data_IF_797964556814
#
_entry.id   IF_797964556814
#
_cell.length_a   1.000
_cell.length_b   1.000
_cell.length_c   1.000
_cell.angle_alpha   90.00
_cell.angle_beta   90.00
_cell.angle_gamma   90.00
#
_symmetry.space_group_name_H-M   'P 1'
#
loop_
_entity.id
_entity.type
_entity.pdbx_description
1 polymer ?
#
# COMPACT_ATOMS: atom_id res chain seq x y z
N UNK A 1 -44.90 -26.14 38.41
CA UNK A 1 -44.79 -24.92 37.46
C UNK A 1 -42.85 -24.86 37.05
N UNK A 2 -42.73 -25.10 36.09
CA UNK A 2 -40.96 -24.81 35.54
C UNK A 2 -41.13 -23.29 35.56
N UNK A 3 -40.17 -22.51 35.80
CA UNK A 3 -40.04 -21.51 35.89
C UNK A 3 -38.91 -21.11 34.14
N UNK A 4 -40.05 -20.85 33.19
CA UNK A 4 -38.91 -20.26 31.69
C UNK A 4 -38.36 -19.04 32.15
N UNK A 5 -36.91 -18.83 31.74
CA UNK A 5 -36.43 -17.88 31.98
C UNK A 5 -36.40 -17.09 30.66
N UNK A 6 -36.61 -16.06 30.65
CA UNK A 6 -37.43 -14.45 29.66
C UNK A 6 -36.43 -14.58 28.84
N UNK A 7 -35.38 -14.64 28.84
CA UNK A 7 -33.80 -14.43 28.47
C UNK A 7 -33.26 -15.55 27.18
N UNK A 8 -34.24 -16.02 26.48
CA UNK A 8 -33.73 -16.94 25.57
C UNK A 8 -32.92 -15.89 24.06
N UNK A 9 -31.61 -16.31 24.08
CA UNK A 9 -30.33 -15.77 22.60
C UNK A 9 -30.11 -14.19 22.64
N UNK A 10 -29.35 -13.91 23.20
CA UNK A 10 -28.52 -12.82 23.36
C UNK A 10 -28.47 -13.48 21.76
N UNK A 11 -27.77 -12.39 20.29
CA UNK A 11 -26.97 -12.80 19.68
C UNK A 11 -26.08 -13.89 19.74
N UNK A 12 -25.77 -14.78 18.53
CA UNK A 12 -24.68 -15.31 18.71
C UNK A 12 -23.45 -14.90 18.45
N UNK A 13 -22.86 -15.18 19.42
CA UNK A 13 -21.11 -14.10 18.99
C UNK A 13 -20.78 -14.78 17.94
N UNK A 14 -20.62 -13.80 16.24
CA UNK A 14 -19.90 -14.35 15.10
C UNK A 14 -19.06 -15.34 15.04
N UNK A 15 -18.95 -16.51 14.05
CA UNK A 15 -17.99 -17.52 14.42
C UNK A 15 -16.62 -16.77 14.09
N UNK A 16 -15.38 -17.14 14.62
CA UNK A 16 -14.35 -17.01 14.98
C UNK A 16 -13.60 -16.59 12.86
N UNK A 17 -14.06 -17.53 12.15
CA UNK A 17 -13.53 -17.32 10.79
C UNK A 17 -14.26 -15.27 9.99
N UNK A 18 -15.36 -15.11 10.62
CA UNK A 18 -16.46 -14.16 10.33
C UNK A 18 -14.44 -12.45 10.40
N UNK A 19 -14.29 -13.03 11.76
CA UNK A 19 -13.05 -12.16 12.06
C UNK A 19 -11.88 -12.35 10.85
N UNK A 20 -11.66 -13.43 10.20
CA UNK A 20 -10.84 -13.62 9.20
C UNK A 20 -11.20 -12.88 7.87
N UNK A 21 -11.96 -13.02 8.12
CA UNK A 21 -12.81 -12.43 6.25
C UNK A 21 -12.28 -10.73 6.44
N UNK A 22 -11.93 -9.85 7.32
CA UNK A 22 -11.27 -8.63 7.04
C UNK A 22 -9.78 -8.97 6.57
N UNK A 23 -9.14 -9.56 7.33
CA UNK A 23 -7.36 -9.95 6.70
C UNK A 23 -7.50 -10.27 5.37
N UNK A 24 -8.10 -11.49 5.27
CA UNK A 24 -7.74 -11.67 4.24
C UNK A 24 -9.00 -11.20 2.65
N UNK A 25 -10.09 -10.42 3.15
CA UNK A 25 -10.29 -9.19 2.00
C UNK A 25 -9.05 -8.52 1.45
N UNK A 26 -8.48 -7.88 2.81
CA UNK A 26 -7.34 -6.61 1.96
C UNK A 26 -6.29 -7.62 1.36
N UNK A 27 -5.91 -8.84 1.72
CA UNK A 27 -4.83 -9.61 1.18
C UNK A 27 -5.44 -9.94 -0.18
N UNK A 28 -6.51 -10.48 -0.57
CA UNK A 28 -6.79 -10.56 -2.04
C UNK A 28 -6.72 -9.54 -2.64
N UNK A 29 -7.25 -8.45 -1.99
CA UNK A 29 -7.70 -7.27 -3.28
C UNK A 29 -5.73 -6.61 -3.19
N UNK A 30 -5.02 -7.05 -2.60
CA UNK A 30 -3.78 -6.75 -2.74
C UNK A 30 -3.40 -7.65 -3.40
N UNK A 31 -3.30 -8.57 -3.61
CA UNK A 31 -2.77 -9.82 -4.70
C UNK A 31 -3.62 -9.45 -5.91
N UNK A 32 -5.00 -9.14 -6.01
CA UNK A 32 -5.21 -8.65 -7.07
C UNK A 32 -4.74 -7.52 -7.78
N UNK A 33 -4.49 -6.77 -6.87
CA UNK A 33 -3.74 -5.50 -7.26
C UNK A 33 -2.32 -5.55 -7.77
N UNK A 34 -1.40 -6.41 -6.99
CA UNK A 34 -0.06 -7.21 -8.02
C UNK A 34 -0.09 -7.72 -8.57
N UNK A 35 -1.27 -8.78 -8.83
CA UNK A 35 -1.31 -9.38 -10.40
C UNK A 35 -1.75 -8.57 -11.58
N UNK A 36 -2.70 -7.53 -11.16
CA UNK A 36 -2.82 -6.40 -11.90
C UNK A 36 -1.22 -5.82 -12.68
N UNK A 37 -0.87 -5.18 -11.56
CA UNK A 37 0.61 -4.70 -12.08
C UNK A 37 1.58 -5.72 -12.57
N UNK A 38 1.88 -7.24 -12.72
CA UNK A 38 2.57 -8.20 -12.71
C UNK A 38 1.57 -8.28 -14.44
N UNK A 39 0.35 -7.93 -14.77
CA UNK A 39 0.11 -8.03 -16.31
C UNK A 39 0.64 -7.27 -16.94
N UNK A 40 0.32 -6.31 -16.06
CA UNK A 40 0.51 -4.65 -16.87
C UNK A 40 1.63 -4.17 -16.26
N UNK A 41 3.13 -4.06 -17.45
CA UNK A 41 4.35 -3.99 -17.21
C UNK A 41 3.89 -2.26 -17.02
N UNK A 42 4.52 -1.51 -15.50
CA UNK A 42 3.95 -0.13 -15.25
C UNK A 42 5.55 0.91 -15.48
N UNK A 43 6.41 -0.05 -15.86
CA UNK A 43 7.75 0.42 -16.53
C UNK A 43 7.96 0.90 -17.74
N UNK A 44 7.21 0.16 -18.89
CA UNK A 44 6.87 0.40 -20.14
C UNK A 44 6.46 1.92 -20.16
N UNK A 45 7.75 2.52 -21.32
CA UNK A 45 7.02 3.68 -21.85
C UNK A 45 5.73 4.04 -22.73
N UNK A 46 4.92 2.70 -23.12
CA UNK A 46 3.82 3.05 -23.63
C UNK A 46 2.97 3.37 -23.13
N UNK A 47 1.84 4.47 -23.46
CA UNK A 47 0.97 5.29 -23.23
C UNK A 47 0.01 4.34 -23.49
N UNK A 48 -0.41 3.38 -22.70
CA UNK A 48 -1.59 2.43 -22.62
C UNK A 48 -2.72 3.05 -21.08
N UNK A 49 -3.38 2.46 -21.01
CA UNK A 49 -4.75 2.30 -19.86
C UNK A 49 -3.87 1.31 -18.94
N UNK A 50 -2.91 0.75 -19.74
CA UNK A 50 -2.41 -0.19 -19.09
C UNK A 50 -0.70 -0.37 -18.90
N UNK A 51 0.01 0.60 -18.82
CA UNK A 51 1.51 0.20 -18.17
C UNK A 51 2.04 1.82 -18.07
N UNK A 52 1.44 3.03 -18.91
CA UNK A 52 1.82 4.11 -18.55
C UNK A 52 0.67 4.38 -17.40
N UNK A 53 1.36 5.38 -16.30
CA UNK A 53 0.67 5.62 -15.19
C UNK A 53 -1.06 6.96 -16.05
N UNK A 54 -1.77 6.67 -15.92
CA UNK A 54 -2.67 7.09 -16.48
C UNK A 54 -3.43 8.56 -16.36
N UNK A 55 -2.68 8.73 -15.42
CA UNK A 55 -2.66 10.08 -14.57
C UNK A 55 -1.46 11.20 -15.52
N UNK A 56 -0.49 10.21 -15.49
CA UNK A 56 0.90 10.99 -16.44
C UNK A 56 -0.10 11.17 -18.19
N UNK A 57 -0.30 10.36 -18.69
CA UNK A 57 -1.03 10.62 -20.12
C UNK A 57 -1.89 11.75 -19.96
N UNK A 58 -2.43 11.67 -19.36
CA UNK A 58 -3.67 12.79 -19.35
C UNK A 58 -3.19 14.10 -18.65
N UNK A 59 -2.24 14.31 -17.63
CA UNK A 59 -1.58 15.54 -17.38
C UNK A 59 -0.48 16.13 -17.33
N UNK A 60 0.21 14.99 -18.26
CA UNK A 60 1.92 15.17 -18.27
C UNK A 60 2.62 14.88 -17.10
N UNK A 61 2.37 15.28 -15.86
CA UNK A 61 2.97 14.77 -14.53
C UNK A 61 3.38 13.57 -14.06
N UNK A 62 4.25 13.43 -13.24
CA UNK A 62 3.86 12.04 -12.40
C UNK A 62 3.07 12.07 -10.99
N UNK A 63 1.68 11.28 -11.41
CA UNK A 63 0.98 11.61 -10.18
C UNK A 63 1.30 10.90 -9.30
N UNK A 64 0.90 11.73 -7.59
CA UNK A 64 1.79 11.06 -6.54
C UNK A 64 1.70 9.88 -6.13
N UNK A 65 0.74 8.83 -6.84
CA UNK A 65 0.99 7.42 -6.63
C UNK A 65 1.82 6.66 -7.51
N UNK A 66 1.57 6.74 -9.03
CA UNK A 66 2.60 6.34 -9.98
C UNK A 66 3.88 5.93 -9.94
N UNK A 67 4.63 6.43 -8.93
CA UNK A 67 5.70 5.97 -8.23
C UNK A 67 6.27 4.53 -7.57
N UNK A 68 4.98 4.30 -6.85
CA UNK A 68 4.94 3.77 -5.58
C UNK A 68 4.65 1.88 -6.64
N UNK A 69 3.50 2.36 -7.73
CA UNK A 69 3.35 1.21 -9.03
C UNK A 69 4.73 0.44 -9.10
N UNK A 70 5.67 1.22 -9.78
CA UNK A 70 6.69 1.13 -10.52
C UNK A 70 7.47 0.59 -9.41
N UNK A 71 7.56 1.06 -8.14
CA UNK A 71 8.41 1.07 -7.14
C UNK A 71 7.90 -0.83 -6.64
N UNK A 72 6.63 -1.32 -6.71
CA UNK A 72 6.37 -2.06 -6.31
C UNK A 72 6.76 -3.34 -7.46
N UNK A 73 6.99 -2.68 -8.63
CA UNK A 73 6.95 -3.88 -9.43
C UNK A 73 8.72 -4.39 -9.16
N UNK A 74 9.50 -2.99 -9.45
CA UNK A 74 10.98 -3.58 -8.75
C UNK A 74 10.88 -4.46 -7.68
N UNK A 75 10.28 -4.24 -6.57
CA UNK A 75 10.43 -4.90 -5.17
C UNK A 75 9.74 -6.29 -5.74
N UNK A 76 8.68 -6.60 -6.33
CA UNK A 76 8.77 -7.77 -7.00
C UNK A 76 9.76 -8.85 -7.61
N UNK A 77 10.13 -7.91 -8.38
CA UNK A 77 11.43 -8.29 -9.26
C UNK A 77 12.66 -8.82 -8.72
N UNK A 78 12.86 -8.65 -7.00
CA UNK A 78 13.94 -8.10 -6.29
C UNK A 78 14.83 -7.14 -6.74
N UNK A 79 14.85 -5.88 -7.64
CA UNK A 79 15.13 -5.05 -7.30
C UNK A 79 15.59 -4.37 -6.63
N UNK A 80 15.53 -4.09 -5.33
CA UNK A 80 15.54 -2.95 -4.21
C UNK A 80 16.27 -1.66 -4.66
N UNK A 81 17.47 -1.68 -5.30
CA UNK A 81 17.76 -0.61 -5.80
C UNK A 81 17.19 0.54 -6.26
N UNK A 82 16.21 -0.30 -7.79
CA UNK A 82 15.38 0.98 -8.87
C UNK A 82 14.37 0.66 -7.95
N UNK A 83 13.95 -0.39 -7.32
CA UNK A 83 12.44 0.20 -6.34
C UNK A 83 12.73 1.22 -5.44
N UNK A 84 13.79 1.36 -4.43
CA UNK A 84 14.45 3.05 -3.93
C UNK A 84 13.91 4.24 -4.75
N UNK A 85 14.86 4.44 -6.17
CA UNK A 85 15.01 4.92 -6.53
C UNK A 85 13.17 5.65 -7.26
N UNK A 86 12.24 4.60 -7.28
CA UNK A 86 11.11 5.14 -7.80
C UNK A 86 10.21 5.60 -6.74
N UNK A 87 9.93 4.90 -5.20
CA UNK A 87 10.03 5.20 -4.47
C UNK A 87 9.96 5.35 -2.99
N UNK A 88 11.13 5.32 -2.66
CA UNK A 88 11.98 5.50 -1.31
C UNK A 88 10.39 5.52 -0.08
N UNK A 89 9.75 6.71 -0.06
CA UNK A 89 9.35 6.54 1.10
C UNK A 89 7.88 5.47 1.16
N UNK A 90 7.62 4.90 0.24
CA UNK A 90 7.11 3.57 -0.15
C UNK A 90 7.67 2.50 0.65
N UNK A 91 8.90 2.89 0.10
CA UNK A 91 9.33 0.95 0.48
C UNK A 91 9.78 0.74 1.79
N UNK A 92 10.02 2.37 2.56
CA UNK A 92 9.99 2.12 4.07
C UNK A 92 8.89 1.80 4.90
N UNK A 93 7.81 2.37 4.29
CA UNK A 93 6.56 1.50 4.52
C UNK A 93 6.07 -0.10 4.42
N UNK A 94 6.75 -0.59 3.19
CA UNK A 94 6.37 -1.76 3.41
C UNK A 94 6.56 -2.55 4.88
N UNK A 95 7.22 -2.61 5.41
CA UNK A 95 7.32 -3.19 6.21
C UNK A 95 6.92 -3.07 7.65
N UNK A 96 6.07 -1.91 7.64
CA UNK A 96 5.18 -1.01 8.38
C UNK A 96 3.63 -1.69 8.65
N UNK A 97 3.81 -1.35 7.05
CA UNK A 97 1.89 -2.25 6.78
C UNK A 97 2.18 -3.65 6.73
N UNK A 98 2.87 -4.41 6.64
CA UNK A 98 3.56 -5.77 6.64
C UNK A 98 3.13 -6.50 8.36
N UNK A 99 3.91 -5.63 8.75
CA UNK A 99 3.72 -5.83 10.47
C UNK A 99 2.21 -5.62 10.90
N UNK A 100 2.01 -4.15 10.73
CA UNK A 100 0.20 -4.05 10.83
C UNK A 100 -0.43 -4.92 10.43
N UNK A 101 -0.77 -5.38 9.21
CA UNK A 101 -1.56 -6.59 8.54
C UNK A 101 -1.34 -7.63 9.56
N UNK A 102 0.04 -8.04 9.82
CA UNK A 102 0.47 -9.66 10.44
C UNK A 102 -0.03 -9.60 12.02
N UNK A 103 -0.35 -8.15 12.38
CA UNK A 103 -0.87 -7.96 14.33
C UNK A 103 -2.22 -8.00 14.10
N UNK A 104 -2.70 -7.26 12.70
CA UNK A 104 -4.05 -7.88 12.70
C UNK A 104 -4.93 -9.25 12.50
N UNK A 105 -4.27 -9.77 11.66
CA UNK A 105 -4.24 -10.93 11.31
C UNK A 105 -4.19 -12.08 12.46
N UNK A 106 -2.96 -11.75 13.70
CA UNK A 106 -2.98 -12.42 14.88
C UNK A 106 -3.84 -12.39 15.61
N UNK A 107 -4.26 -11.04 15.64
CA UNK A 107 -5.55 -10.27 16.75
C UNK A 107 -6.54 -11.22 16.39
N UNK A 108 -7.56 -11.30 14.86
CA UNK A 108 -8.32 -12.05 14.67
C UNK A 108 -7.89 -13.54 14.87
N UNK A 109 -7.13 -14.30 14.84
CA UNK A 109 -7.17 -15.40 15.58
C UNK A 109 -6.97 -15.24 16.89
N UNK A 110 -7.24 -14.48 17.71
CA UNK A 110 -6.88 -14.57 19.31
C UNK A 110 -5.53 -13.95 19.60
N UNK A 111 -4.35 -13.82 18.63
CA UNK A 111 -2.96 -13.61 19.13
C UNK A 111 -2.49 -12.46 19.44
N UNK A 112 -1.87 -11.92 20.15
CA UNK A 112 -1.63 -10.64 20.24
C UNK A 112 -0.02 -10.61 20.28
N UNK A 113 0.10 -9.61 18.90
CA UNK A 113 1.59 -8.72 18.89
C UNK A 113 1.32 -7.73 19.42
N UNK A 114 3.12 -7.20 20.10
CA UNK A 114 3.64 -6.12 20.46
C UNK A 114 2.70 -5.06 19.63
N UNK A 115 2.44 -3.33 20.32
CA UNK A 115 2.01 -2.23 19.36
C UNK A 115 3.28 -1.61 19.07
N UNK A 116 3.01 -1.11 17.22
CA UNK A 116 4.26 -0.10 17.01
C UNK A 116 3.27 1.13 17.48
N UNK A 117 4.24 1.90 18.75
CA UNK A 117 3.93 3.01 19.40
C UNK A 117 4.45 4.03 17.84
N UNK A 118 3.55 4.42 17.27
CA UNK A 118 3.97 5.41 16.09
C UNK A 118 3.24 6.83 16.58
N UNK A 119 4.22 7.24 16.81
CA UNK A 119 3.89 8.82 17.44
C UNK A 119 3.40 9.41 16.08
N UNK A 120 1.91 10.71 16.43
CA UNK A 120 0.91 11.45 15.69
C UNK A 120 2.37 11.77 15.06
N UNK A 121 3.44 12.45 15.47
CA UNK A 121 4.15 13.52 14.46
C UNK A 121 5.02 12.42 13.44
N UNK A 122 5.40 11.00 13.60
CA UNK A 122 5.78 10.53 12.87
C UNK A 122 5.08 10.55 12.12
N UNK A 123 3.44 10.09 12.07
CA UNK A 123 2.89 9.66 10.94
C UNK A 123 2.40 10.88 10.05
N UNK A 124 2.24 12.45 10.42
CA UNK A 124 2.34 13.55 9.74
C UNK A 124 3.85 13.74 9.39
N UNK A 125 5.32 13.21 9.55
CA UNK A 125 6.61 13.15 9.10
C UNK A 125 6.81 12.45 8.02
N UNK A 126 6.07 11.45 8.02
CA UNK A 126 5.67 10.21 6.62
C UNK A 126 4.86 10.82 6.17
N UNK A 127 3.58 11.34 6.46
CA UNK A 127 2.60 11.92 5.26
C UNK A 127 3.33 13.87 4.35
N UNK A 128 4.32 13.99 5.38
CA UNK A 128 4.84 15.42 4.62
C UNK A 128 5.91 14.65 3.68
N UNK A 129 6.88 13.59 4.07
CA UNK A 129 7.67 13.13 3.37
C UNK A 129 7.45 12.62 1.88
N UNK A 130 6.48 12.19 1.98
CA UNK A 130 5.38 11.66 0.51
C UNK A 130 4.63 13.15 -0.17
N UNK A 131 4.07 13.76 0.44
CA UNK A 131 3.83 14.95 -0.55
C UNK A 131 5.27 15.73 -1.04
N UNK A 132 6.00 15.89 -0.13
CA UNK A 132 7.73 16.53 -0.68
C UNK A 132 8.17 15.80 -1.30
N UNK A 133 8.43 14.87 -1.81
CA UNK A 133 8.76 13.56 -2.61
C UNK A 133 8.05 13.71 -3.70
N UNK A 134 6.58 13.87 -3.71
CA UNK A 134 5.64 14.04 -4.95
C UNK A 134 5.65 14.91 -5.54
N UNK A 135 5.99 16.22 -5.04
CA UNK A 135 6.68 17.74 -5.26
C UNK A 135 7.72 17.70 -5.82
N UNK A 136 8.88 17.56 -5.22
CA UNK A 136 10.03 16.85 -5.25
C UNK A 136 10.61 16.75 -6.79
N UNK A 137 9.88 15.61 -7.27
CA UNK A 137 10.09 14.81 -8.28
C UNK A 137 9.58 15.49 -9.47
N UNK A 138 8.69 16.25 -9.04
CA UNK A 138 7.95 17.17 -10.67
C UNK A 138 8.91 18.56 -11.14
N UNK A 139 10.09 18.58 -10.23
CA UNK A 139 10.91 20.18 -10.37
C UNK A 139 11.80 19.66 -10.98
N UNK A 140 12.07 20.56 -12.67
CA UNK A 140 12.96 20.37 -13.62
C UNK A 140 14.32 20.64 -13.08
N UNK A 141 14.81 21.37 -12.21
CA UNK A 141 15.89 22.23 -11.93
C UNK A 141 16.90 21.08 -10.30
N UNK A 142 18.43 21.17 -10.89
CA UNK A 142 19.08 19.88 -10.13
C UNK A 142 19.16 20.39 -8.34
N UNK A 143 19.06 20.00 -7.88
CA UNK A 143 19.27 18.41 -7.76
C UNK A 143 18.49 17.19 -8.12
N UNK A 144 16.95 18.17 -8.57
CA UNK A 144 15.94 17.31 -8.43
C UNK A 144 15.57 16.94 -9.94
N UNK A 145 16.73 16.63 -10.56
CA UNK A 145 16.80 16.60 -12.30
C UNK A 145 17.02 14.97 -12.04
N UNK A 146 17.35 14.58 -11.01
CA UNK A 146 17.60 12.76 -10.93
C UNK A 146 16.46 12.24 -11.05
N UNK A 147 15.31 12.92 -9.73
CA UNK A 147 13.93 12.85 -9.84
C UNK A 147 13.29 12.30 -11.09
N UNK A 148 13.50 13.23 -11.53
CA UNK A 148 12.58 13.58 -12.96
C UNK A 148 12.63 12.33 -14.08
N UNK A 149 12.25 11.33 -13.76
CA UNK A 149 12.16 10.50 -14.77
C UNK A 149 11.40 10.33 -16.13
N UNK A 150 11.74 11.62 -16.90
CA UNK A 150 11.69 12.15 -18.66
C UNK A 150 11.28 10.95 -19.57
N UNK A 151 12.50 9.57 -19.09
CA UNK A 151 12.32 8.46 -19.75
C UNK A 151 11.66 7.54 -20.30
N UNK A 152 10.30 8.25 -20.26
CA UNK A 152 8.83 8.11 -19.46
C UNK A 152 7.38 8.56 -20.47
N UNK A 153 8.17 9.89 -21.05
CA UNK A 153 7.60 10.67 -22.10
C UNK A 153 8.17 10.11 -23.38
#
# INVERSE_FOLDING_TARGET
MSSVSPYGGGPSAPPRWWGLAGPFGAAALFAAAVAWVLTHNPTDAIPDISGGCLWTAMTGTQGPTCGGTRMMWHLLHGNLPEAARHHLPALIAVPVVGYAWARWTASTMGRWLPALPLPRWLLIAYAASWAVFAIARNLPWPPFTGLHLTDIQ
#
